data_IF_098880195955
#
_entry.id   IF_098880195955
#
_cell.length_a   1.000
_cell.length_b   1.000
_cell.length_c   1.000
_cell.angle_alpha   90.00
_cell.angle_beta   90.00
_cell.angle_gamma   90.00
#
_symmetry.space_group_name_H-M   'P 1'
#
loop_
_entity.id
_entity.type
_entity.pdbx_description
1 polymer ?
#
# COMPACT_ATOMS: atom_id res chain seq x y z
N UNK A 1 -22.53 15.88 -11.19
CA UNK A 1 -22.66 16.29 -10.02
C UNK A 1 -21.90 18.12 -9.68
N UNK A 2 -22.35 18.78 -8.87
CA UNK A 2 -22.15 20.30 -9.14
C UNK A 2 -20.89 20.38 -8.55
N UNK A 3 -19.85 21.44 -8.35
CA UNK A 3 -18.41 21.69 -7.47
C UNK A 3 -19.08 22.34 -5.90
N UNK A 4 -20.24 22.78 -6.07
CA UNK A 4 -21.25 23.18 -4.82
C UNK A 4 -21.68 21.68 -4.09
N UNK A 5 -22.22 20.85 -4.29
CA UNK A 5 -22.84 19.48 -4.09
C UNK A 5 -21.28 18.80 -3.74
N UNK A 6 -19.96 18.90 -4.29
CA UNK A 6 -18.74 18.51 -4.06
C UNK A 6 -18.04 18.78 -2.55
N UNK A 7 -17.92 20.04 -2.79
CA UNK A 7 -17.29 21.23 -1.32
C UNK A 7 -18.57 21.14 -1.08
N UNK A 8 -19.91 20.13 -0.56
CA UNK A 8 -20.42 20.21 0.58
C UNK A 8 -20.62 18.98 1.13
N UNK A 9 -20.47 17.84 0.45
CA UNK A 9 -19.81 16.34 1.13
C UNK A 9 -18.46 16.10 1.55
N UNK A 10 -17.78 17.45 0.74
CA UNK A 10 -16.12 17.57 1.19
C UNK A 10 -16.16 17.91 2.95
N UNK A 11 -16.92 18.82 3.50
CA UNK A 11 -17.38 19.57 4.37
C UNK A 11 -17.82 18.91 5.59
N UNK A 12 -18.89 17.54 5.16
CA UNK A 12 -19.85 17.00 6.09
C UNK A 12 -18.85 15.55 5.96
N UNK A 13 -17.77 15.37 5.36
CA UNK A 13 -16.81 14.21 5.84
C UNK A 13 -16.03 14.56 6.75
N UNK A 14 -15.75 16.08 6.39
CA UNK A 14 -14.38 16.74 7.36
C UNK A 14 -14.56 17.09 8.71
N UNK A 15 -16.07 17.23 8.83
CA UNK A 15 -17.08 17.78 10.01
C UNK A 15 -17.45 16.20 10.78
N UNK A 16 -17.72 15.27 10.11
CA UNK A 16 -17.89 13.87 10.67
C UNK A 16 -16.84 13.18 11.51
N UNK A 17 -15.91 13.69 10.21
CA UNK A 17 -14.35 12.97 11.02
C UNK A 17 -13.73 14.12 11.90
N UNK A 18 -14.02 14.81 12.14
CA UNK A 18 -13.91 15.60 13.37
C UNK A 18 -14.63 15.31 14.37
N UNK A 19 -15.34 15.10 14.66
CA UNK A 19 -16.56 15.28 15.31
C UNK A 19 -16.14 13.20 16.03
N UNK A 20 -16.07 12.95 15.10
CA UNK A 20 -15.49 11.59 15.79
C UNK A 20 -13.90 11.05 16.86
N UNK A 21 -13.21 12.28 15.98
CA UNK A 21 -11.71 12.22 16.88
C UNK A 21 -12.14 13.34 17.90
N UNK A 22 -12.88 13.63 17.91
CA UNK A 22 -13.98 14.48 19.19
C UNK A 22 -14.74 13.67 20.23
N UNK A 23 -15.40 12.76 19.50
CA UNK A 23 -15.80 11.97 20.31
C UNK A 23 -15.18 11.01 20.87
N UNK A 24 -13.68 10.60 20.47
CA UNK A 24 -12.82 9.30 20.91
C UNK A 24 -12.28 10.13 22.09
N UNK A 25 -11.64 11.32 21.72
CA UNK A 25 -11.36 12.22 22.91
C UNK A 25 -11.43 11.81 24.30
N UNK A 26 -13.40 12.52 24.09
CA UNK A 26 -13.81 12.02 25.49
C UNK A 26 -14.05 11.28 25.67
N UNK A 27 -13.93 10.15 25.48
CA UNK A 27 -13.76 8.59 25.87
C UNK A 27 -13.07 8.25 26.87
N UNK A 28 -13.68 7.91 28.25
CA UNK A 28 -13.11 7.46 29.69
C UNK A 28 -11.51 5.85 28.80
N UNK A 29 -10.38 6.36 29.22
CA UNK A 29 -9.43 5.20 28.86
C UNK A 29 -10.26 3.98 29.55
N UNK A 30 -9.78 2.74 28.76
CA UNK A 30 -9.79 1.64 28.91
C UNK A 30 -11.15 0.80 28.19
N UNK A 31 -11.99 2.19 27.96
CA UNK A 31 -13.12 1.45 26.87
C UNK A 31 -12.93 1.32 25.73
N UNK A 32 -11.66 1.56 24.90
CA UNK A 32 -11.60 1.43 23.38
C UNK A 32 -10.93 0.00 23.36
N UNK A 33 -10.85 -1.08 23.38
CA UNK A 33 -10.07 -2.50 23.38
C UNK A 33 -9.87 -2.52 21.82
N UNK A 34 -9.06 -1.82 21.15
CA UNK A 34 -9.16 -2.10 19.75
C UNK A 34 -6.93 -2.49 19.95
N UNK A 35 -6.63 -3.45 20.25
CA UNK A 35 -5.33 -3.51 19.91
C UNK A 35 -5.03 -3.87 18.47
N UNK A 36 -4.14 -2.81 18.26
CA UNK A 36 -3.61 -3.13 16.29
C UNK A 36 -2.10 -3.24 16.62
N UNK A 37 -2.00 -4.47 16.36
CA UNK A 37 -0.64 -4.96 16.69
C UNK A 37 0.37 -4.38 16.07
N UNK A 38 0.75 -4.39 14.85
CA UNK A 38 2.26 -3.14 13.80
C UNK A 38 1.59 -1.66 14.81
N UNK A 39 0.61 -1.34 15.30
CA UNK A 39 0.70 0.00 15.50
C UNK A 39 1.38 0.28 16.72
N UNK A 40 0.77 -0.68 17.79
CA UNK A 40 1.19 -0.75 19.10
C UNK A 40 3.09 -0.84 19.20
N UNK A 41 3.48 -1.39 18.36
CA UNK A 41 5.00 -1.73 17.91
C UNK A 41 5.22 -0.63 17.36
N UNK A 42 4.52 0.55 16.83
CA UNK A 42 5.14 1.78 16.02
C UNK A 42 5.22 2.83 17.69
N UNK A 43 3.95 2.58 18.22
CA UNK A 43 3.32 3.43 19.47
C UNK A 43 4.37 3.23 21.03
N UNK A 44 4.73 1.75 21.37
CA UNK A 44 5.85 1.14 21.68
C UNK A 44 7.01 1.83 21.97
N UNK A 45 7.85 1.35 20.30
CA UNK A 45 9.06 1.76 19.87
C UNK A 45 9.26 3.37 19.88
N UNK A 46 8.13 4.55 19.90
CA UNK A 46 9.05 5.80 19.71
C UNK A 46 8.90 6.32 21.15
N UNK A 47 7.60 5.46 22.00
CA UNK A 47 7.16 6.12 23.18
C UNK A 47 9.00 5.30 24.19
N UNK A 48 9.03 3.91 23.91
CA UNK A 48 10.62 3.69 24.43
C UNK A 48 11.98 4.56 24.16
N UNK A 49 11.89 5.30 22.76
CA UNK A 49 12.71 6.28 22.54
C UNK A 49 12.47 7.87 22.92
N UNK A 50 11.65 8.46 23.51
CA UNK A 50 11.19 9.29 23.82
C UNK A 50 11.38 9.27 25.39
N UNK A 51 11.55 7.95 26.28
CA UNK A 51 11.88 7.53 27.62
C UNK A 51 13.16 7.34 27.99
N UNK A 52 14.55 7.93 26.42
CA UNK A 52 15.73 8.03 26.33
C UNK A 52 15.85 6.16 26.68
N UNK A 53 15.24 5.12 25.90
CA UNK A 53 15.61 3.97 25.55
C UNK A 53 15.80 3.67 24.06
N UNK A 54 16.52 2.71 23.43
CA UNK A 54 16.53 2.56 21.93
C UNK A 54 15.22 2.60 21.24
N UNK A 55 15.71 2.68 19.92
CA UNK A 55 14.17 3.04 19.03
C UNK A 55 13.96 1.47 18.48
N UNK A 56 15.43 0.59 18.00
CA UNK A 56 15.39 -0.60 17.49
C UNK A 56 15.29 -1.84 18.54
N UNK A 57 15.49 -1.67 19.75
CA UNK A 57 15.94 -2.25 20.72
C UNK A 57 14.16 -2.84 21.14
N UNK A 58 13.32 -1.75 21.30
CA UNK A 58 11.72 -2.25 21.57
C UNK A 58 11.32 -3.27 20.37
N UNK A 59 10.71 -3.89 21.16
CA UNK A 59 9.52 -5.15 20.26
C UNK A 59 8.75 -5.87 21.34
N UNK A 60 7.78 -6.58 20.69
CA UNK A 60 6.62 -6.97 21.33
C UNK A 60 6.49 -8.56 20.75
N UNK A 61 5.96 -9.00 21.59
CA UNK A 61 5.89 -10.56 21.49
C UNK A 61 4.44 -11.21 21.29
N UNK A 62 4.40 -11.52 19.82
CA UNK A 62 2.53 -11.83 20.04
C UNK A 62 2.97 -13.24 19.43
N UNK A 63 2.11 -14.35 19.61
CA UNK A 63 2.03 -15.45 19.13
C UNK A 63 3.60 -16.78 19.18
N UNK A 64 4.53 -15.81 20.03
CA UNK A 64 5.96 -16.54 20.15
C UNK A 64 6.50 -15.80 18.67
N UNK A 65 6.22 -14.61 18.38
CA UNK A 65 6.73 -13.82 17.41
C UNK A 65 7.75 -12.83 18.09
N UNK A 66 8.73 -12.23 17.32
CA UNK A 66 9.76 -11.13 18.06
C UNK A 66 8.99 -10.14 16.95
N UNK A 67 8.63 -9.31 16.96
CA UNK A 67 7.74 -8.01 16.38
C UNK A 67 8.55 -6.57 16.79
N UNK A 68 9.75 -6.31 16.44
CA UNK A 68 10.71 -5.06 16.61
C UNK A 68 10.39 -4.07 15.46
N UNK A 69 10.51 -2.91 15.80
CA UNK A 69 10.26 -1.94 14.94
C UNK A 69 11.41 -1.94 13.95
N UNK A 70 10.62 -1.63 12.42
CA UNK A 70 12.06 -1.84 11.31
C UNK A 70 11.94 -0.82 10.20
N UNK A 71 11.20 0.30 10.55
CA UNK A 71 11.15 1.67 9.95
C UNK A 71 12.45 2.40 9.42
N UNK A 72 12.21 3.39 8.50
CA UNK A 72 13.26 4.39 8.85
C UNK A 72 13.23 5.38 9.97
N UNK A 73 14.32 6.37 10.20
CA UNK A 73 14.02 7.21 11.73
C UNK A 73 12.77 7.89 11.29
N UNK A 74 12.48 8.63 10.45
CA UNK A 74 11.46 9.77 9.99
C UNK A 74 10.43 9.05 10.13
N UNK A 75 9.91 8.01 10.15
CA UNK A 75 8.32 7.28 10.22
C UNK A 75 8.42 7.49 12.25
N UNK A 76 9.20 6.84 12.69
CA UNK A 76 9.20 7.27 14.26
C UNK A 76 9.18 9.01 14.60
N UNK A 77 9.72 10.12 13.96
CA UNK A 77 9.20 11.05 14.21
C UNK A 77 7.77 11.27 13.92
N UNK A 78 7.33 11.12 12.69
CA UNK A 78 6.23 11.72 12.51
C UNK A 78 4.78 10.38 12.99
N UNK A 79 5.58 9.90 13.86
CA UNK A 79 4.63 9.03 14.86
C UNK A 79 4.40 9.69 16.50
N UNK A 80 5.77 10.46 16.55
CA UNK A 80 5.48 11.49 17.94
C UNK A 80 4.34 11.88 18.30
N UNK A 81 3.62 12.68 17.53
CA UNK A 81 2.44 13.33 18.12
C UNK A 81 1.28 11.95 18.78
N UNK A 82 1.37 11.06 18.17
CA UNK A 82 0.69 9.51 18.28
C UNK A 82 1.03 9.06 19.99
N UNK A 83 2.53 9.06 20.31
CA UNK A 83 3.04 8.62 21.45
C UNK A 83 2.65 9.92 22.71
N UNK A 84 2.60 10.63 22.23
CA UNK A 84 2.42 11.53 23.18
C UNK A 84 0.94 12.01 24.36
N UNK A 85 -0.11 10.83 23.23
CA UNK A 85 -1.20 10.32 23.71
C UNK A 85 -1.33 8.97 24.13
N UNK A 86 -2.33 8.26 25.08
CA UNK A 86 -2.42 6.69 25.51
C UNK A 86 -2.83 6.26 24.04
N UNK A 87 -2.49 5.10 24.16
CA UNK A 87 -2.09 3.76 23.57
C UNK A 87 -4.10 3.71 22.78
N UNK A 88 -4.39 3.47 23.68
CA UNK A 88 -6.22 2.77 23.26
C UNK A 88 -6.91 4.36 22.40
N UNK A 89 -6.50 6.16 22.86
CA UNK A 89 -6.97 6.84 22.00
C UNK A 89 -6.14 7.08 20.39
N UNK A 90 -4.93 7.07 20.64
CA UNK A 90 -3.83 6.96 19.88
C UNK A 90 -4.50 5.75 18.51
N UNK A 91 -4.67 4.61 18.95
CA UNK A 91 -4.77 3.23 18.07
C UNK A 91 -6.23 3.85 17.38
N UNK A 92 -7.35 4.47 17.76
CA UNK A 92 -8.49 4.83 17.67
C UNK A 92 -8.22 6.00 16.57
N UNK A 93 -7.30 7.05 17.27
CA UNK A 93 -7.62 8.18 16.16
C UNK A 93 -6.58 7.50 14.99
N UNK A 94 -5.26 6.70 14.62
CA UNK A 94 -4.98 6.02 13.74
C UNK A 94 -5.84 5.17 12.41
N UNK A 95 -6.77 4.52 13.66
CA UNK A 95 -7.40 3.83 12.62
C UNK A 95 -8.54 5.22 11.89
N UNK A 96 -9.37 5.79 12.64
CA UNK A 96 -9.73 7.52 11.98
C UNK A 96 -9.04 7.91 10.43
N UNK A 97 -7.48 7.79 10.49
CA UNK A 97 -6.77 8.66 9.87
C UNK A 97 -6.60 7.44 8.64
N UNK A 98 -6.70 6.24 8.61
CA UNK A 98 -6.96 5.26 7.51
C UNK A 98 -8.28 5.23 6.61
N UNK A 99 -9.36 5.65 7.49
CA UNK A 99 -10.78 5.97 6.10
C UNK A 99 -10.47 6.97 5.14
N UNK A 100 -10.12 8.07 5.69
CA UNK A 100 -9.81 8.80 4.14
C UNK A 100 -9.35 8.14 3.37
N UNK A 101 -8.22 7.22 3.10
CA UNK A 101 -7.01 6.60 2.23
C UNK A 101 -7.91 5.66 1.53
N UNK A 102 -8.99 4.76 1.83
CA UNK A 102 -9.87 4.31 1.43
C UNK A 102 -10.98 5.02 0.70
N UNK A 103 -11.51 5.80 1.12
CA UNK A 103 -12.42 7.25 0.13
C UNK A 103 -11.32 7.78 -1.31
N UNK A 104 -10.27 7.95 -0.72
CA UNK A 104 -9.35 8.54 -1.85
C UNK A 104 -8.93 7.67 -3.14
N UNK A 105 -8.55 6.06 -2.44
CA UNK A 105 -8.13 5.23 -3.75
C UNK A 105 -9.52 4.40 -4.53
N UNK A 106 -11.06 4.86 -3.48
CA UNK A 106 -11.81 4.21 -4.43
C UNK A 106 -12.40 5.63 -5.24
N UNK A 107 -11.90 6.67 -5.15
CA UNK A 107 -12.46 8.24 -6.24
C UNK A 107 -11.10 7.47 -6.94
N UNK A 108 -10.50 7.16 -6.80
CA UNK A 108 -8.92 7.07 -7.95
C UNK A 108 -9.32 6.05 -9.05
N UNK A 109 -9.71 5.08 -8.52
CA UNK A 109 -10.55 4.35 -9.31
C UNK A 109 -11.66 4.07 -9.93
N UNK A 110 -12.60 5.27 -9.34
CA UNK A 110 -14.00 5.83 -10.24
C UNK A 110 -13.32 6.67 -11.07
N UNK A 111 -12.02 7.52 -10.86
CA UNK A 111 -11.59 8.93 -12.14
C UNK A 111 -10.94 8.11 -12.98
N UNK A 112 -10.43 6.59 -12.53
CA UNK A 112 -9.79 5.97 -14.07
C UNK A 112 -11.02 5.23 -14.94
N UNK A 113 -12.31 5.01 -14.36
CA UNK A 113 -13.49 5.11 -15.47
C UNK A 113 -14.36 6.04 -15.38
N UNK A 114 -14.49 7.11 -16.07
CA UNK A 114 -15.51 7.91 -16.41
C UNK A 114 -16.87 6.82 -16.85
N UNK A 115 -17.84 7.85 -16.56
CA UNK A 115 -19.31 7.48 -16.25
C UNK A 115 -19.25 6.86 -18.06
N UNK A 116 -19.45 5.16 -17.68
CA UNK A 116 -19.72 5.06 -19.75
C UNK A 116 -21.52 4.88 -19.80
N UNK A 117 -21.89 4.91 -20.56
CA UNK A 117 -23.32 4.34 -21.18
C UNK A 117 -23.69 2.97 -20.22
N UNK A 118 -22.74 1.75 -20.20
CA UNK A 118 -22.66 0.71 -20.27
C UNK A 118 -23.34 0.40 -18.40
N UNK A 119 -23.10 1.45 -17.73
CA UNK A 119 -22.95 1.81 -16.56
C UNK A 119 -24.17 2.64 -15.80
N UNK A 120 -24.94 3.29 -17.03
CA UNK A 120 -25.92 3.75 -16.12
C UNK A 120 -27.25 3.37 -15.90
N UNK A 121 -27.55 2.05 -15.80
CA UNK A 121 -28.39 1.35 -14.86
C UNK A 121 -28.06 1.64 -13.58
N UNK A 122 -27.16 1.37 -13.42
CA UNK A 122 -26.56 1.55 -11.93
C UNK A 122 -25.75 2.99 -11.93
N UNK A 123 -26.41 3.59 -10.64
CA UNK A 123 -26.34 5.41 -10.79
C UNK A 123 -24.95 5.15 -9.88
N UNK A 124 -24.12 6.93 -10.14
CA UNK A 124 -23.11 7.21 -9.65
C UNK A 124 -22.84 6.38 -8.36
N UNK A 125 -23.56 6.66 -7.66
CA UNK A 125 -23.54 6.53 -6.15
C UNK A 125 -23.33 4.91 -5.58
N UNK A 126 -24.30 4.09 -5.81
CA UNK A 126 -24.29 2.57 -6.19
C UNK A 126 -22.92 2.25 -6.72
N UNK A 127 -22.20 2.77 -7.40
CA UNK A 127 -21.12 2.19 -8.11
C UNK A 127 -19.80 2.93 -7.27
N UNK A 128 -19.87 3.47 -7.10
CA UNK A 128 -19.21 3.93 -6.17
C UNK A 128 -19.05 3.30 -4.61
N UNK A 129 -20.24 3.06 -4.04
CA UNK A 129 -20.37 2.64 -3.03
C UNK A 129 -19.54 0.85 -3.28
N UNK A 130 -20.19 0.19 -4.15
CA UNK A 130 -19.48 -1.03 -4.33
C UNK A 130 -18.22 -1.35 -4.78
N UNK A 131 -17.33 -0.27 -5.64
CA UNK A 131 -15.24 -0.32 -5.38
C UNK A 131 -15.47 0.27 -4.15
N UNK A 132 -16.22 0.78 -3.25
CA UNK A 132 -15.32 1.22 -1.94
C UNK A 132 -15.62 0.14 -1.04
N UNK A 133 -16.77 -0.83 -0.93
CA UNK A 133 -17.18 -1.74 -0.37
C UNK A 133 -15.91 -3.22 -0.81
N UNK A 134 -15.86 -3.18 -2.00
CA UNK A 134 -15.28 -3.77 -2.56
C UNK A 134 -13.80 -4.23 -1.97
N UNK A 135 -13.27 -2.41 -1.97
CA UNK A 135 -11.90 -2.07 -1.39
C UNK A 135 -11.79 -2.61 0.26
N UNK A 136 -12.51 -2.13 0.76
CA UNK A 136 -12.82 -2.40 2.89
C UNK A 136 -13.04 -3.48 2.72
N UNK A 137 -13.57 -4.22 2.28
CA UNK A 137 -13.91 -5.87 2.65
C UNK A 137 -12.80 -6.77 1.94
N UNK A 138 -11.81 -6.44 1.37
CA UNK A 138 -10.53 -6.78 0.69
C UNK A 138 -9.80 -7.07 2.40
N UNK A 139 -9.03 -8.31 1.78
CA UNK A 139 -8.47 -8.71 3.11
C UNK A 139 -7.20 -8.09 3.28
N UNK A 140 -6.37 -7.37 2.15
CA UNK A 140 -5.46 -6.44 2.30
C UNK A 140 -5.76 -5.13 2.73
N UNK A 141 -6.64 -4.64 2.60
CA UNK A 141 -7.36 -3.41 3.71
C UNK A 141 -8.05 -3.53 4.95
N UNK A 142 -8.59 -4.62 5.35
CA UNK A 142 -9.53 -4.91 6.35
C UNK A 142 -8.27 -5.44 6.99
N UNK A 143 -7.24 -6.82 7.07
CA UNK A 143 -6.75 -6.93 7.90
C UNK A 143 -5.35 -5.90 8.16
N UNK A 144 -4.74 -4.97 6.98
CA UNK A 144 -3.88 -3.69 6.97
C UNK A 144 -4.57 -2.69 8.30
N UNK A 145 -6.16 -2.32 8.25
CA UNK A 145 -6.71 -1.38 9.16
C UNK A 145 -6.57 -2.34 10.27
N UNK A 146 -6.51 -3.54 10.40
CA UNK A 146 -7.04 -4.43 11.41
C UNK A 146 -5.89 -4.41 12.62
N UNK A 147 -4.59 -4.75 11.77
CA UNK A 147 -3.05 -4.48 12.49
C UNK A 147 -2.71 -3.15 12.83
N UNK A 148 -3.67 -2.05 12.27
CA UNK A 148 -2.78 -0.49 12.61
C UNK A 148 -1.75 -0.02 11.72
N UNK A 149 -1.39 -0.69 10.28
CA UNK A 149 -0.45 -0.61 9.50
C UNK A 149 -0.41 0.57 8.66
N UNK A 150 0.50 1.30 8.29
CA UNK A 150 0.54 2.21 7.35
C UNK A 150 0.75 2.32 5.85
N UNK A 151 0.80 0.73 5.34
CA UNK A 151 0.56 0.52 3.80
C UNK A 151 -0.16 1.25 3.20
N UNK A 152 -1.98 1.49 3.46
CA UNK A 152 -2.55 1.58 3.29
C UNK A 152 -3.15 3.31 2.98
N UNK A 153 -1.81 4.15 3.45
CA UNK A 153 -1.86 5.20 3.92
C UNK A 153 -1.07 5.84 2.84
N UNK A 154 0.39 4.88 2.55
CA UNK A 154 1.85 4.68 1.55
C UNK A 154 1.30 4.83 0.10
N UNK A 155 0.06 3.97 -0.01
CA UNK A 155 -0.52 3.46 -1.18
C UNK A 155 -1.45 4.63 -1.69
N UNK A 156 -2.19 5.36 -0.77
CA UNK A 156 -3.02 6.18 -1.41
C UNK A 156 -2.18 7.64 -1.79
N UNK A 157 -1.03 8.50 -0.94
CA UNK A 157 -0.02 9.41 -0.85
C UNK A 157 0.56 8.95 -2.21
N UNK A 158 0.99 7.33 -2.85
CA UNK A 158 1.24 7.38 -3.94
C UNK A 158 0.69 7.63 -5.39
N UNK A 159 -0.70 6.90 -5.17
CA UNK A 159 -1.47 7.04 -5.93
C UNK A 159 -1.50 8.74 -6.03
N UNK A 160 -2.24 9.29 -5.06
CA UNK A 160 -2.39 11.04 -4.89
C UNK A 160 -1.39 11.78 -6.06
N UNK A 161 -0.38 11.39 -5.79
CA UNK A 161 1.24 12.12 -6.11
C UNK A 161 1.32 11.78 -7.69
N UNK A 162 1.08 10.05 -8.06
CA UNK A 162 1.31 9.90 -9.66
C UNK A 162 0.51 10.52 -10.39
N UNK A 163 -0.93 10.56 -10.11
CA UNK A 163 -1.83 11.11 -10.63
C UNK A 163 -2.87 11.83 -10.35
N UNK A 164 -2.60 12.44 -9.24
CA UNK A 164 -3.91 13.80 -9.12
C UNK A 164 -2.55 15.14 -9.06
N UNK A 165 -1.26 14.92 -8.30
CA UNK A 165 -0.94 16.24 -8.21
C UNK A 165 0.04 16.68 -9.22
N UNK A 166 -0.22 18.06 -9.74
CA UNK A 166 0.36 18.42 -10.85
C UNK A 166 1.66 18.38 -10.86
N UNK A 167 2.07 18.91 -11.99
CA UNK A 167 3.50 17.95 -12.40
C UNK A 167 4.89 18.66 -12.44
N UNK A 168 4.17 19.97 -11.56
CA UNK A 168 5.21 20.68 -10.42
C UNK A 168 5.85 20.19 -9.15
N UNK A 169 4.95 19.73 -8.62
CA UNK A 169 4.90 19.29 -7.36
C UNK A 169 5.25 17.71 -7.01
N UNK A 170 4.53 17.11 -8.31
CA UNK A 170 4.79 15.70 -8.41
C UNK A 170 6.00 14.81 -8.00
N UNK A 171 6.21 13.77 -7.31
CA UNK A 171 7.30 12.73 -6.77
C UNK A 171 7.76 13.33 -4.97
N UNK A 172 6.88 14.76 -4.68
CA UNK A 172 7.86 14.92 -3.56
C UNK A 172 6.60 13.85 -2.34
N UNK A 173 5.62 13.43 -2.72
CA UNK A 173 4.80 12.55 -1.48
C UNK A 173 5.50 11.15 -1.72
N UNK A 174 5.89 10.78 -3.23
CA UNK A 174 6.52 9.16 -3.35
C UNK A 174 8.21 9.38 -2.67
N UNK A 175 8.94 10.54 -2.29
CA UNK A 175 10.04 10.76 -1.43
C UNK A 175 9.69 10.91 -0.38
N UNK A 176 8.90 11.45 0.27
CA UNK A 176 8.23 10.90 1.97
C UNK A 176 7.77 9.66 2.04
N UNK A 177 6.72 9.42 1.25
CA UNK A 177 6.46 8.03 1.34
C UNK A 177 7.58 6.85 1.88
N UNK A 178 8.82 7.35 0.74
CA UNK A 178 10.26 6.29 0.97
C UNK A 178 10.68 6.24 1.86
N UNK A 179 10.80 7.84 2.86
CA UNK A 179 11.35 8.30 3.85
C UNK A 179 10.53 7.32 5.18
N UNK A 180 9.49 7.21 5.00
CA UNK A 180 8.45 6.14 5.95
C UNK A 180 8.76 4.54 5.88
N UNK A 181 8.69 4.43 4.76
CA UNK A 181 8.90 2.89 4.15
C UNK A 181 9.78 3.17 3.21
N UNK A 182 10.70 1.82 3.42
CA UNK A 182 11.69 2.09 1.65
C UNK A 182 11.05 1.52 0.34
N UNK A 183 10.06 0.31 0.70
CA UNK A 183 9.43 -0.04 -0.85
C UNK A 183 8.96 1.11 -1.45
N UNK A 184 7.91 2.47 -1.16
CA UNK A 184 7.53 3.11 -2.41
C UNK A 184 9.00 3.95 -3.15
N UNK A 185 10.36 3.61 -2.31
CA UNK A 185 11.67 3.78 -3.65
C UNK A 185 11.29 3.27 -4.81
N UNK A 186 10.84 2.45 -5.01
CA UNK A 186 10.58 1.75 -5.99
C UNK A 186 10.02 2.57 -6.67
N UNK A 187 8.83 3.52 -6.86
CA UNK A 187 8.80 4.55 -7.65
C UNK A 187 9.16 6.08 -8.28
N UNK A 188 9.99 5.72 -7.65
CA UNK A 188 11.24 6.32 -8.14
C UNK A 188 11.91 5.83 -9.88
N UNK A 189 11.43 4.18 -9.88
CA UNK A 189 11.93 3.95 -11.53
C UNK A 189 10.80 3.99 -12.05
N UNK A 190 9.83 3.78 -11.29
CA UNK A 190 8.46 4.22 -12.30
C UNK A 190 8.89 5.55 -12.92
N UNK A 191 8.77 6.64 -12.25
CA UNK A 191 8.86 8.32 -12.79
C UNK A 191 10.28 7.86 -13.71
N UNK A 192 11.23 7.76 -13.46
CA UNK A 192 12.15 7.57 -14.36
C UNK A 192 11.72 6.73 -15.81
N UNK A 193 11.29 5.81 -15.96
CA UNK A 193 10.93 4.83 -16.97
C UNK A 193 9.71 5.58 -17.89
N UNK A 194 9.00 6.26 -17.05
CA UNK A 194 7.86 7.11 -17.85
C UNK A 194 8.50 8.43 -17.88
N UNK A 195 9.94 9.31 -18.27
CA UNK A 195 10.41 9.61 -18.42
C UNK A 195 10.21 11.21 -17.53
N UNK A 196 9.73 11.21 -16.72
CA UNK A 196 9.20 12.58 -15.60
C UNK A 196 10.43 12.46 -14.88
N UNK A 197 11.73 12.93 -14.88
CA UNK A 197 13.12 13.25 -14.56
C UNK A 197 13.06 14.19 -13.48
N UNK A 198 12.08 15.54 -13.89
CA UNK A 198 11.79 16.20 -12.33
C UNK A 198 11.14 15.68 -11.17
N UNK A 199 9.94 15.17 -11.61
CA UNK A 199 9.49 13.78 -10.22
C UNK A 199 10.78 13.23 -9.78
N UNK A 200 11.32 12.73 -10.91
CA UNK A 200 12.15 11.56 -10.05
C UNK A 200 13.48 12.28 -9.05
N UNK A 201 13.82 13.12 -9.50
CA UNK A 201 14.93 14.40 -8.94
C UNK A 201 13.91 14.75 -7.86
N UNK A 202 12.69 15.53 -8.01
CA UNK A 202 11.79 15.96 -6.44
C UNK A 202 11.69 14.53 -5.43
N UNK A 203 11.01 13.88 -5.83
CA UNK A 203 11.06 12.46 -4.90
C UNK A 203 12.58 12.17 -4.28
N UNK A 204 13.62 12.04 -4.98
CA UNK A 204 14.97 11.62 -4.10
C UNK A 204 15.43 12.73 -3.32
N UNK A 205 15.23 14.20 -4.17
CA UNK A 205 15.85 15.49 -3.00
C UNK A 205 14.55 14.99 -1.81
N UNK A 206 13.34 14.61 -1.82
CA UNK A 206 11.81 15.06 -0.70
C UNK A 206 12.42 14.00 0.06
N UNK A 207 13.24 12.80 -0.40
CA UNK A 207 13.80 11.65 0.34
C UNK A 207 14.99 11.86 1.26
N UNK A 208 16.04 12.41 0.61
CA UNK A 208 16.78 12.97 1.45
C UNK A 208 17.23 13.93 2.19
N UNK A 209 16.18 14.73 2.25
CA UNK A 209 15.65 16.19 3.07
C UNK A 209 15.04 15.44 4.51
N UNK A 210 13.77 14.57 4.26
CA UNK A 210 13.57 13.77 5.26
C UNK A 210 14.53 12.96 6.00
N UNK A 211 15.15 11.96 5.59
CA UNK A 211 16.80 11.46 5.95
C UNK A 211 17.22 12.33 6.26
N UNK A 212 17.87 13.62 6.06
CA UNK A 212 18.67 14.76 6.64
C UNK A 212 17.80 15.45 8.30
N UNK A 213 16.50 15.38 7.84
CA UNK A 213 16.02 15.93 8.73
C UNK A 213 15.54 14.60 10.13
N UNK A 214 15.92 13.84 10.09
CA UNK A 214 15.73 12.61 10.58
C UNK A 214 17.37 12.19 11.14
N UNK A 215 18.20 12.60 10.59
CA UNK A 215 19.68 12.30 11.19
C UNK A 215 20.27 13.72 12.07
N UNK A 216 19.76 14.81 11.89
CA UNK A 216 19.79 16.09 12.84
C UNK A 216 18.56 15.67 13.73
N UNK A 217 17.37 15.21 13.83
CA UNK A 217 17.02 14.79 15.12
C UNK A 217 16.97 13.97 15.84
N UNK A 218 17.56 12.46 15.46
CA UNK A 218 17.98 11.30 15.99
C UNK A 218 18.83 10.43 15.22
N UNK A 219 20.33 11.32 15.61
CA UNK A 219 21.40 10.88 14.85
C UNK A 219 22.00 9.30 15.30
N UNK A 220 21.69 8.78 16.55
CA UNK A 220 22.15 7.88 16.76
C UNK A 220 21.27 6.43 16.18
N UNK A 221 19.94 6.47 15.85
CA UNK A 221 18.98 6.25 15.35
C UNK A 221 19.12 5.73 14.15
N UNK A 222 19.50 7.08 12.99
CA UNK A 222 19.76 7.02 11.90
C UNK A 222 21.17 6.39 11.16
N UNK A 223 22.04 6.72 12.26
CA UNK A 223 23.30 5.80 12.23
C UNK A 223 23.04 3.51 12.30
N UNK A 224 22.35 3.63 13.13
CA UNK A 224 21.65 2.12 13.04
C UNK A 224 20.55 1.84 12.19
N UNK A 225 20.01 2.39 11.99
CA UNK A 225 19.24 2.08 10.76
C UNK A 225 20.03 1.78 9.57
N UNK A 226 20.62 2.36 9.07
CA UNK A 226 21.18 2.95 7.61
C UNK A 226 22.46 1.96 7.67
N UNK A 227 23.12 1.08 9.24
CA UNK A 227 24.07 0.80 8.79
C UNK A 227 23.84 -0.46 9.52
N UNK A 228 22.84 -0.80 10.04
CA UNK A 228 22.34 -2.12 10.55
C UNK A 228 21.45 -2.65 10.45
N UNK A 229 20.00 -2.08 10.67
CA UNK A 229 18.58 -2.50 10.55
C UNK A 229 18.46 -2.66 9.44
N UNK A 230 18.59 -1.99 7.58
CA UNK A 230 18.39 -1.91 6.58
C UNK A 230 18.95 -3.69 6.08
N UNK A 231 19.51 -4.21 6.73
CA UNK A 231 20.35 -5.20 5.92
C UNK A 231 19.99 -6.48 7.11
N UNK A 232 18.87 -6.23 8.42
CA UNK A 232 19.06 -7.56 8.80
C UNK A 232 16.66 -7.83 8.65
N UNK A 233 17.05 -8.29 6.65
CA UNK A 233 15.60 -8.76 6.43
C UNK A 233 14.52 -9.86 7.81
N UNK A 234 15.40 -10.42 8.39
CA UNK A 234 15.17 -11.32 9.31
C UNK A 234 14.06 -10.83 10.54
N UNK A 235 14.73 -9.57 10.43
CA UNK A 235 13.63 -9.00 11.43
C UNK A 235 12.36 -8.50 11.05
N UNK A 236 12.17 -8.49 9.98
CA UNK A 236 10.49 -8.54 9.65
C UNK A 236 9.76 -9.84 9.15
N UNK A 237 10.32 -10.74 9.45
CA UNK A 237 9.94 -12.51 9.15
C UNK A 237 10.56 -13.16 8.70
N UNK A 238 9.72 -14.49 9.05
CA UNK A 238 11.01 -15.26 8.49
C UNK A 238 10.20 -15.95 6.88
N UNK A 239 11.14 -15.74 6.24
CA UNK A 239 11.17 -15.83 4.63
C UNK A 239 10.11 -16.82 4.08
N UNK A 240 10.55 -17.93 4.78
CA UNK A 240 9.44 -19.24 4.45
C UNK A 240 8.03 -19.40 5.01
N UNK A 241 7.47 -18.37 5.65
CA UNK A 241 6.35 -18.24 5.79
C UNK A 241 5.10 -18.05 4.81
N UNK A 242 3.79 -19.32 4.51
CA UNK A 242 3.25 -18.72 3.18
C UNK A 242 2.36 -17.52 3.39
N UNK A 243 2.50 -16.91 4.44
CA UNK A 243 1.66 -15.39 4.58
C UNK A 243 2.88 -14.16 3.47
N UNK A 244 3.95 -14.96 3.41
CA UNK A 244 5.24 -14.27 2.17
C UNK A 244 4.51 -14.44 1.30
N UNK A 245 4.10 -13.32 0.66
CA UNK A 245 3.50 -13.58 -0.78
C UNK A 245 4.50 -12.54 -2.19
N UNK A 246 6.04 -12.41 -1.80
CA UNK A 246 7.16 -11.96 -1.85
C UNK A 246 7.55 -13.39 -3.68
N UNK A 247 8.48 -12.99 -4.23
CA UNK A 247 8.95 -13.78 -5.12
C UNK A 247 9.73 -14.85 -4.24
N UNK A 248 11.02 -14.41 -3.48
CA UNK A 248 11.24 -14.72 -2.78
C UNK A 248 11.08 -15.89 -1.66
N UNK A 249 9.91 -15.38 -0.81
CA UNK A 249 8.84 -15.99 -0.38
C UNK A 249 8.18 -17.24 -0.85
N UNK A 250 7.79 -16.98 -2.28
CA UNK A 250 7.18 -18.18 -3.17
C UNK A 250 8.50 -19.21 -3.28
N UNK A 251 9.83 -18.66 -3.74
CA UNK A 251 10.97 -19.92 -3.86
C UNK A 251 11.25 -20.56 -2.77
N UNK A 252 11.05 -20.21 -1.35
CA UNK A 252 11.31 -20.16 -0.23
C UNK A 252 10.79 -21.30 0.12
N UNK A 253 9.08 -21.04 -0.01
CA UNK A 253 7.58 -22.10 0.10
C UNK A 253 8.25 -23.55 -0.31
N UNK A 254 8.69 -23.57 -1.96
CA UNK A 254 8.96 -24.93 -2.38
C UNK A 254 10.52 -25.14 -2.19
N UNK A 255 10.74 -25.08 -0.84
CA UNK A 255 12.12 -25.70 -0.67
C UNK A 255 13.49 -25.28 -1.84
N UNK A 256 13.15 -23.88 -2.17
CA UNK A 256 14.66 -23.41 -2.89
C UNK A 256 15.08 -22.44 -1.71
N UNK A 257 16.14 -22.97 -1.48
CA UNK A 257 17.43 -21.85 -0.52
C UNK A 257 18.42 -21.91 -0.83
N UNK A 258 19.20 -21.43 -0.33
CA UNK A 258 20.67 -20.88 -0.65
C UNK A 258 20.83 -20.39 -1.85
N UNK A 259 22.48 -20.15 -2.41
CA UNK A 259 22.58 -19.06 -3.57
C UNK A 259 21.60 -19.07 -4.70
N UNK A 260 21.01 -20.48 -5.11
CA UNK A 260 20.24 -20.78 -5.83
C UNK A 260 18.97 -19.82 -5.57
N UNK A 261 18.26 -19.88 -4.45
CA UNK A 261 17.09 -19.47 -4.16
C UNK A 261 17.53 -17.48 -4.21
N UNK A 262 18.76 -17.03 -4.01
CA UNK A 262 18.99 -15.79 -4.21
C UNK A 262 19.25 -15.29 -5.60
N UNK A 263 19.96 -16.15 -6.67
CA UNK A 263 20.07 -16.26 -7.68
C UNK A 263 18.40 -16.32 -8.61
N UNK A 264 17.94 -17.09 -8.56
CA UNK A 264 16.53 -17.28 -8.82
C UNK A 264 15.58 -15.86 -8.63
N UNK A 265 15.75 -15.42 -7.35
CA UNK A 265 15.00 -13.96 -7.09
C UNK A 265 15.67 -12.81 -8.05
N UNK A 266 16.62 -12.85 -7.70
CA UNK A 266 17.27 -11.82 -8.42
C UNK A 266 17.20 -11.64 -9.91
N UNK A 267 17.01 -12.72 -10.77
CA UNK A 267 16.33 -12.95 -12.34
C UNK A 267 15.73 -12.97 -11.97
N UNK A 268 14.29 -13.12 -11.52
CA UNK A 268 12.97 -12.94 -11.57
C UNK A 268 12.95 -11.37 -10.94
N UNK A 269 13.55 -11.08 -10.14
CA UNK A 269 13.26 -9.40 -9.88
C UNK A 269 13.57 -8.56 -11.54
N UNK A 270 14.88 -9.40 -12.25
CA UNK A 270 15.25 -8.19 -13.32
C UNK A 270 13.82 -8.45 -14.23
N UNK A 271 13.91 -10.02 -14.75
CA UNK A 271 12.99 -9.83 -15.51
C UNK A 271 11.52 -9.16 -15.03
N UNK A 272 11.00 -9.07 -14.28
CA UNK A 272 10.07 -8.52 -13.29
C UNK A 272 10.05 -7.58 -14.03
N UNK A 273 11.12 -6.72 -13.48
CA UNK A 273 11.08 -5.09 -13.38
C UNK A 273 11.22 -4.64 -14.83
N UNK A 274 11.72 -5.48 -15.69
CA UNK A 274 11.76 -4.89 -17.00
C UNK A 274 10.30 -5.09 -17.92
N UNK A 275 9.54 -6.48 -17.76
CA UNK A 275 8.43 -6.50 -18.51
C UNK A 275 7.27 -5.67 -17.67
N UNK A 276 7.63 -5.80 -16.53
CA UNK A 276 6.22 -4.51 -15.87
C UNK A 276 6.63 -3.16 -16.12
N UNK A 277 7.98 -2.84 -16.52
CA UNK A 277 8.20 -1.51 -16.49
C UNK A 277 7.76 -0.79 -18.07
N UNK A 278 8.24 -2.31 -18.97
CA UNK A 278 7.29 -2.20 -20.17
C UNK A 278 6.24 -1.48 -20.26
N UNK A 279 5.48 -2.23 -19.48
CA UNK A 279 3.91 -2.05 -19.53
C UNK A 279 3.88 -1.01 -18.58
N UNK A 280 3.98 -0.58 -18.04
CA UNK A 280 3.51 0.45 -17.18
C UNK A 280 3.85 1.90 -17.91
N UNK A 281 5.09 2.10 -18.52
CA UNK A 281 4.92 2.77 -19.91
C UNK A 281 4.67 2.68 -20.95
N UNK A 282 4.23 1.81 -21.48
CA UNK A 282 2.77 1.30 -22.39
C UNK A 282 1.75 2.32 -22.27
N UNK A 283 1.11 1.88 -21.06
CA UNK A 283 0.03 2.29 -20.19
C UNK A 283 -0.18 3.91 -19.95
N UNK A 284 0.89 4.40 -19.11
CA UNK A 284 1.57 5.84 -19.05
C UNK A 284 1.25 6.34 -20.55
N UNK A 285 2.24 6.15 -21.37
CA UNK A 285 2.09 6.53 -23.25
C UNK A 285 0.65 6.80 -23.89
N UNK A 286 -0.07 5.74 -23.29
CA UNK A 286 -1.57 6.02 -23.35
C UNK A 286 -2.70 6.95 -22.59
N UNK A 287 -2.22 7.32 -21.54
CA UNK A 287 -2.39 8.47 -20.62
C UNK A 287 -3.68 8.16 -19.28
N UNK A 288 -3.34 6.79 -19.38
CA UNK A 288 -3.83 5.32 -18.09
C UNK A 288 -2.93 5.53 -17.25
N UNK A 289 -2.55 6.15 -16.47
CA UNK A 289 -1.44 7.15 -15.60
C UNK A 289 -1.83 6.21 -14.48
N UNK A 290 -3.38 5.81 -14.02
CA UNK A 290 -3.78 5.22 -12.51
C UNK A 290 -3.21 3.68 -13.08
N UNK A 291 -3.69 2.96 -14.15
CA UNK A 291 -3.22 1.73 -14.49
C UNK A 291 -1.66 1.14 -14.67
N UNK A 292 -1.03 2.21 -14.96
CA UNK A 292 0.62 2.24 -14.86
C UNK A 292 1.02 2.38 -13.57
N UNK A 293 0.34 2.94 -12.57
CA UNK A 293 1.46 3.18 -11.14
C UNK A 293 0.47 2.22 -10.62
N UNK A 294 -0.60 1.31 -10.44
CA UNK A 294 -1.24 -0.19 -9.82
C UNK A 294 -0.35 -1.12 -10.42
N UNK A 295 0.30 -1.38 -11.91
CA UNK A 295 1.22 -2.87 -12.33
C UNK A 295 2.65 -1.84 -11.79
N UNK A 296 2.91 -0.56 -11.67
CA UNK A 296 4.16 -0.98 -10.85
C UNK A 296 4.17 -0.82 -9.21
N UNK A 297 3.21 -0.56 -8.59
CA UNK A 297 2.59 -1.34 -6.98
C UNK A 297 2.86 -2.85 -7.09
N UNK A 298 2.18 -3.07 -8.20
CA UNK A 298 2.66 -4.51 -8.24
C UNK A 298 4.12 -5.29 -8.10
N UNK A 299 4.71 -4.44 -9.24
CA UNK A 299 6.36 -5.21 -9.39
C UNK A 299 6.61 -4.99 -7.63
N UNK A 300 6.58 -3.96 -7.55
CA UNK A 300 7.45 -3.29 -6.23
C UNK A 300 7.14 -4.10 -4.27
N UNK A 301 5.84 -4.75 -4.87
CA UNK A 301 5.59 -6.27 -4.06
C UNK A 301 5.68 -7.44 -4.06
N UNK A 302 6.29 -7.68 -5.87
CA UNK A 302 6.93 -8.97 -6.21
C UNK A 302 8.34 -8.81 -5.67
N UNK A 303 9.08 -7.74 -6.13
CA UNK A 303 10.41 -7.89 -5.85
C UNK A 303 10.96 -7.97 -4.82
N UNK A 304 10.06 -7.51 -3.40
CA UNK A 304 10.09 -7.18 -2.02
C UNK A 304 10.92 -8.44 -1.02
N UNK A 305 11.74 -8.44 -0.49
CA UNK A 305 12.19 -9.80 -0.11
C UNK A 305 10.67 -10.36 1.08
N UNK A 306 10.28 -9.43 1.56
CA UNK A 306 9.41 -10.05 2.24
C UNK A 306 7.91 -9.05 1.75
N UNK A 307 6.44 -9.98 1.49
CA UNK A 307 5.86 -8.87 1.18
C UNK A 307 4.04 -9.88 1.62
N UNK A 308 3.52 -9.12 2.66
CA UNK A 308 2.45 -9.54 3.41
C UNK A 308 1.30 -9.59 2.85
N UNK A 309 0.28 -10.12 2.88
CA UNK A 309 -1.21 -9.28 2.60
C UNK A 309 -1.62 -8.30 2.97
N UNK A 310 -1.15 -7.95 3.70
CA UNK A 310 -1.41 -6.12 3.95
C UNK A 310 -0.84 -5.23 2.98
N UNK A 311 0.06 -5.63 1.94
CA UNK A 311 0.93 -5.43 0.87
C UNK A 311 0.30 -5.19 -0.18
N UNK A 312 -0.32 -6.00 -0.58
CA UNK A 312 -1.16 -6.32 -1.57
C UNK A 312 -2.30 -5.33 -1.96
N UNK A 313 -2.61 -4.27 -1.70
CA UNK A 313 -3.74 -2.98 -1.78
C UNK A 313 -3.46 -2.87 -3.59
N UNK A 314 -2.30 -2.91 -3.90
CA UNK A 314 -1.99 -2.69 -5.58
C UNK A 314 -2.79 -3.87 -6.27
N UNK A 315 -2.74 -5.31 -5.56
CA UNK A 315 -3.76 -6.38 -6.28
C UNK A 315 -5.12 -5.98 -5.79
N UNK A 316 -5.43 -5.48 -4.78
CA UNK A 316 -6.52 -5.21 -4.82
C UNK A 316 -7.52 -4.27 -6.22
N UNK A 317 -6.95 -2.91 -6.02
CA UNK A 317 -6.75 -1.80 -7.12
C UNK A 317 -6.83 -2.40 -8.34
N UNK A 318 -6.16 -3.43 -8.81
CA UNK A 318 -5.88 -4.11 -10.02
C UNK A 318 -7.26 -4.72 -10.22
N UNK A 319 -7.81 -5.28 -9.79
CA UNK A 319 -9.34 -6.35 -9.46
C UNK A 319 -10.51 -5.19 -9.56
N UNK A 320 -10.14 -4.38 -8.86
CA UNK A 320 -11.49 -2.87 -9.08
C UNK A 320 -11.24 -2.14 -10.46
N UNK A 321 -9.84 -1.98 -10.66
CA UNK A 321 -10.08 -1.23 -12.26
C UNK A 321 -10.14 -2.45 -13.60
N UNK A 322 -10.18 -3.75 -13.07
CA UNK A 322 -10.54 -4.32 -14.25
C UNK A 322 -12.36 -4.94 -14.10
N UNK A 323 -12.79 -4.67 -12.98
CA UNK A 323 -14.28 -4.86 -12.46
C UNK A 323 -14.92 -3.86 -13.23
N UNK A 324 -14.47 -2.84 -13.39
CA UNK A 324 -15.14 -1.52 -13.67
C UNK A 324 -14.85 -1.38 -15.57
N UNK A 325 -13.88 -2.12 -16.12
CA UNK A 325 -13.29 -2.25 -17.67
C UNK A 325 -14.27 -2.67 -18.44
N UNK A 326 -14.77 -2.31 -20.06
CA UNK A 326 -15.78 -2.75 -21.00
C UNK A 326 -14.89 -3.77 -21.12
N UNK A 327 -14.63 -3.83 -21.15
CA UNK A 327 -14.68 -5.83 -22.28
C UNK A 327 -15.18 -6.80 -20.79
N UNK A 328 -16.31 -7.27 -21.33
CA UNK A 328 -17.07 -8.91 -20.20
C UNK A 328 -15.90 -9.39 -19.42
N UNK A 329 -14.64 -9.97 -20.16
CA UNK A 329 -13.69 -11.00 -19.63
C UNK A 329 -12.99 -10.39 -18.78
N UNK A 330 -12.90 -9.20 -18.95
CA UNK A 330 -12.14 -8.43 -17.77
C UNK A 330 -12.79 -7.70 -16.33
N UNK A 331 -14.24 -8.08 -16.76
CA UNK A 331 -14.80 -7.45 -15.98
C UNK A 331 -15.03 -8.93 -14.71
N UNK A 332 -15.24 -9.87 -15.54
CA UNK A 332 -15.35 -11.36 -15.17
C UNK A 332 -13.95 -11.55 -13.72
N UNK A 333 -12.65 -11.17 -14.62
CA UNK A 333 -11.86 -11.66 -14.04
C UNK A 333 -11.40 -10.13 -13.09
N UNK A 334 -12.10 -9.11 -13.20
CA UNK A 334 -11.49 -8.35 -11.89
C UNK A 334 -12.89 -8.69 -10.79
N UNK A 335 -13.83 -8.85 -11.01
CA UNK A 335 -14.83 -9.24 -9.78
C UNK A 335 -14.57 -10.51 -8.99
N UNK A 336 -13.67 -11.55 -10.44
CA UNK A 336 -12.99 -12.79 -9.81
C UNK A 336 -12.21 -12.77 -9.12
N UNK A 337 -11.44 -11.47 -9.30
CA UNK A 337 -10.05 -11.37 -8.66
C UNK A 337 -10.31 -10.78 -7.02
N UNK A 338 -11.52 -9.51 -7.51
CA UNK A 338 -11.95 -8.35 -5.56
C UNK A 338 -12.50 -9.66 -4.80
N UNK A 339 -13.36 -10.83 -5.24
CA UNK A 339 -13.65 -11.87 -4.44
C UNK A 339 -12.43 -12.76 -4.08
N UNK A 340 -11.92 -13.02 -4.36
CA UNK A 340 -10.47 -14.17 -4.43
C UNK A 340 -9.55 -13.28 -3.20
N UNK A 341 -9.63 -11.75 -3.28
CA UNK A 341 -8.81 -10.63 -2.04
C UNK A 341 -10.26 -10.53 -0.89
N UNK A 342 -11.30 -11.19 -0.96
CA UNK A 342 -11.98 -10.81 -0.27
C UNK A 342 -11.00 -11.57 1.21
N UNK A 343 -11.83 -11.38 2.37
CA UNK A 343 -11.37 -11.69 3.72
C UNK A 343 -11.36 -13.44 4.25
N UNK A 344 -12.80 -13.63 3.12
CA UNK A 344 -13.42 -15.44 3.43
C UNK A 344 -12.17 -15.83 2.43
N UNK A 345 -11.57 -15.38 2.08
CA UNK A 345 -10.85 -16.31 1.03
C UNK A 345 -9.85 -17.25 1.53
N UNK A 346 -9.87 -18.21 0.86
CA UNK A 346 -8.62 -19.21 1.72
C UNK A 346 -7.56 -19.52 1.20
N UNK A 347 -7.05 -18.39 0.35
CA UNK A 347 -5.73 -17.42 -0.17
C UNK A 347 -5.05 -16.74 0.72
N UNK A 348 -5.86 -16.58 1.84
CA UNK A 348 -5.47 -16.06 2.86
C UNK A 348 -4.88 -16.96 4.06
N UNK A 349 -5.58 -17.88 4.32
CA UNK A 349 -4.95 -19.09 5.76
C UNK A 349 -3.56 -19.00 5.98
N UNK A 350 -3.92 -18.89 7.70
CA UNK A 350 -2.95 -19.12 8.62
C UNK A 350 -1.83 -19.98 7.72
N UNK A 351 -0.55 -20.17 8.64
CA UNK A 351 0.23 -21.15 8.23
C UNK A 351 0.19 -22.42 9.51
N UNK A 352 -0.96 -22.75 9.45
CA UNK A 352 -1.33 -23.72 10.25
C UNK A 352 -1.22 -25.37 9.36
N UNK A 353 -0.59 -25.75 8.60
CA UNK A 353 -0.08 -26.67 8.24
C UNK A 353 0.84 -26.83 6.44
N UNK A 354 1.95 -27.58 6.63
CA UNK A 354 2.89 -28.22 5.59
C UNK A 354 1.32 -28.27 4.41
N UNK A 355 0.25 -29.03 4.14
CA UNK A 355 -0.22 -29.40 3.28
C UNK A 355 0.09 -28.63 1.40
N UNK A 356 0.39 -29.85 0.68
CA UNK A 356 0.55 -29.33 -0.71
C UNK A 356 -0.61 -27.94 -1.08
N UNK A 357 -1.59 -27.93 -0.82
CA UNK A 357 -2.23 -27.62 -1.50
C UNK A 357 -2.66 -26.14 -0.98
N UNK A 358 -1.71 -25.78 0.70
CA UNK A 358 -2.25 -24.55 1.21
C UNK A 358 -0.57 -24.05 0.59
N UNK A 359 -0.16 -24.62 0.10
CA UNK A 359 1.38 -24.13 -0.54
C UNK A 359 1.25 -23.37 -2.17
N UNK A 360 0.04 -23.99 -2.55
CA UNK A 360 -0.28 -23.50 -3.75
C UNK A 360 -1.33 -22.19 -3.76
N UNK A 361 -2.17 -22.73 -2.41
CA UNK A 361 -2.88 -21.15 -2.57
C UNK A 361 -2.63 -20.14 -2.05
N UNK A 362 -1.18 -20.07 -1.31
CA UNK A 362 -0.44 -19.35 -0.47
C UNK A 362 0.05 -18.23 -1.94
N UNK A 363 0.54 -19.61 -2.99
CA UNK A 363 1.38 -19.03 -4.17
C UNK A 363 0.47 -18.25 -5.31
N UNK A 364 -0.93 -18.65 -5.05
CA UNK A 364 -1.71 -17.76 -5.76
C UNK A 364 -1.47 -15.94 -6.38
N UNK A 365 -1.56 -16.04 -5.25
CA UNK A 365 -1.63 -14.20 -5.02
C UNK A 365 -0.68 -13.62 -5.59
N UNK A 366 0.86 -13.97 -5.76
CA UNK A 366 1.72 -13.90 -6.82
C UNK A 366 2.04 -14.43 -8.07
N UNK A 367 1.20 -15.30 -8.43
CA UNK A 367 0.63 -15.62 -9.64
C UNK A 367 0.15 -15.12 -10.25
N UNK A 368 -0.51 -14.43 -10.02
CA UNK A 368 -1.91 -13.17 -10.73
C UNK A 368 -0.84 -12.08 -10.35
N UNK A 369 -0.42 -11.82 -9.33
CA UNK A 369 0.71 -10.65 -9.70
C UNK A 369 0.88 -10.10 -11.06
N UNK A 370 1.62 -11.58 -11.21
CA UNK A 370 2.96 -11.90 -11.99
C UNK A 370 2.05 -12.00 -13.58
N UNK A 371 0.66 -12.30 -13.89
CA UNK A 371 -0.05 -12.20 -14.59
C UNK A 371 -0.31 -11.09 -15.06
N UNK A 372 -0.86 -10.14 -13.81
CA UNK A 372 -1.46 -9.24 -14.30
C UNK A 372 -0.14 -8.26 -14.77
N UNK A 373 1.06 -8.05 -13.82
CA UNK A 373 2.14 -7.34 -14.94
C UNK A 373 2.96 -7.81 -16.17
N UNK A 374 2.61 -8.90 -16.69
CA UNK A 374 2.79 -9.68 -17.77
C UNK A 374 2.03 -9.20 -18.99
N UNK A 375 1.24 -9.22 -18.74
CA UNK A 375 -0.29 -8.89 -19.89
C UNK A 375 -0.76 -7.60 -19.66
N UNK A 376 -0.36 -6.44 -18.46
CA UNK A 376 -0.68 -5.30 -18.09
C UNK A 376 -2.57 -5.54 -18.28
N UNK A 377 -2.46 -4.22 -17.94
CA UNK A 377 -4.31 -4.11 -17.69
C UNK A 377 -4.53 -3.36 -18.65
N UNK A 378 -6.29 -4.06 -19.38
CA UNK A 378 -6.77 -3.70 -20.45
C UNK A 378 -7.32 -1.94 -21.07
N UNK A 379 -7.09 -2.05 -22.14
CA UNK A 379 -6.76 -0.62 -22.76
C UNK A 379 -8.51 0.37 -22.36
N UNK A 380 -8.22 1.33 -22.02
CA UNK A 380 -9.12 2.46 -22.01
C UNK A 380 -9.42 2.43 -23.15
N UNK A 381 -10.79 2.70 -23.64
CA UNK A 381 -11.40 2.91 -25.40
C UNK A 381 -10.78 4.22 -25.69
N UNK A 382 -10.18 4.81 -26.74
CA UNK A 382 -10.29 6.07 -27.42
C UNK A 382 -11.50 7.01 -26.96
N UNK A 383 -12.37 6.73 -27.07
CA UNK A 383 -13.45 7.63 -26.49
C UNK A 383 -13.54 7.73 -24.72
N UNK A 384 -12.97 7.52 -24.14
CA UNK A 384 -12.97 7.46 -22.67
C UNK A 384 -11.83 8.93 -22.49
N UNK A 385 -11.04 8.90 -23.02
CA UNK A 385 -9.61 9.62 -23.52
C UNK A 385 -10.02 10.61 -23.89
N UNK A 386 -11.14 10.72 -24.86
CA UNK A 386 -12.00 12.10 -25.41
C UNK A 386 -12.75 12.94 -24.37
N UNK A 387 -13.35 11.80 -23.85
CA UNK A 387 -14.49 12.83 -22.27
C UNK A 387 -13.52 13.56 -21.59
N UNK A 388 -12.60 13.25 -21.04
CA UNK A 388 -11.03 13.64 -20.31
C UNK A 388 -10.63 15.36 -20.87
N UNK A 389 -10.27 15.23 -22.38
CA UNK A 389 -9.65 16.47 -22.92
C UNK A 389 -10.02 17.45 -22.39
N UNK A 390 -9.74 18.45 -21.88
CA UNK A 390 -10.59 19.93 -21.58
C UNK A 390 -10.78 20.74 -22.80
N UNK A 391 -11.68 21.09 -22.80
CA UNK A 391 -12.71 22.08 -23.77
C UNK A 391 -12.12 23.44 -23.94
#
# INVERSE_FOLDING_TARGET
MTARTRRALLWLGAGAFLLAAVLLWFLPPGRLQVERLDFSVYWGAVNSMLGGHGLYEYSIVSDGQVMPFVYPPFAAILMVPAALIDVERATALWTLVQLPATIVLAWLVMRAHPADRQWSSIGLASRSLLVWLGLVLSHSVSFGIGLGQVSLLLVAVIALDLVVVPARWRGILVGLAAAVKLTPAAFVLYLLVTRQWRAALRAVLAFVAAGAISWLILPAQSWQYWTQIIFQSDRIGTLSWLRNKSLLGFLAHWGIGGDWQRALWLIGCVVIVAVGSHQAWRLFRRGDEFAAVVVFGLIAGVISPITWGHHLVWLVLAGLYLALARPVWARVLGVGLVLACSMVSPLWAPDLSPAMWLRVAASLPLVICVVVICLGLPRRSPDDLRAEAPA
#
